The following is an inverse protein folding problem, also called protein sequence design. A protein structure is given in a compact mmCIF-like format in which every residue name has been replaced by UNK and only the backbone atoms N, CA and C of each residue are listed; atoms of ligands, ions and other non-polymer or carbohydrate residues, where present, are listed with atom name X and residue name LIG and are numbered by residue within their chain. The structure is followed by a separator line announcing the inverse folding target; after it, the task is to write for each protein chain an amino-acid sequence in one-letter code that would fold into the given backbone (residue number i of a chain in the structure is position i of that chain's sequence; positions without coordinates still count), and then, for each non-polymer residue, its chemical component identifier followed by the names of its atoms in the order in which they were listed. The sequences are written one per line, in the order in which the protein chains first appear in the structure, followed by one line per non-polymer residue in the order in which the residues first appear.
data_IF_829232862450
#
_entry.id   IF_829232862450
#
_cell.length_a   1.000
_cell.length_b   1.000
_cell.length_c   1.000
_cell.angle_alpha   90.00
_cell.angle_beta   90.00
_cell.angle_gamma   90.00
#
_symmetry.space_group_name_H-M   'P 1'
#
loop_
_entity.id
_entity.type
_entity.pdbx_description
1 polymer ?
#
# COMPACT_ATOMS: atom_id res chain seq x y z
N UNK A 1 27.90 -36.21 -26.38
CA UNK A 1 26.70 -36.20 -27.02
C UNK A 1 26.30 -34.76 -27.15
N UNK A 2 26.38 -33.89 -28.26
CA UNK A 2 26.52 -32.62 -28.92
C UNK A 2 25.09 -31.76 -28.64
N UNK A 3 25.42 -30.30 -28.17
CA UNK A 3 23.99 -29.28 -28.66
C UNK A 3 25.09 -28.55 -28.79
N UNK A 4 25.38 -27.53 -29.47
CA UNK A 4 26.04 -26.02 -30.09
C UNK A 4 24.95 -25.66 -30.86
N UNK A 5 24.41 -24.67 -30.51
CA UNK A 5 24.40 -23.26 -31.18
C UNK A 5 24.64 -22.08 -30.44
N UNK A 6 25.83 -20.99 -30.34
CA UNK A 6 25.66 -20.10 -31.29
C UNK A 6 25.28 -18.95 -30.90
N UNK A 7 25.49 -17.54 -30.70
CA UNK A 7 26.82 -17.27 -30.58
C UNK A 7 27.12 -15.56 -29.66
N UNK A 8 28.29 -15.17 -29.12
CA UNK A 8 28.99 -14.23 -29.38
C UNK A 8 27.92 -12.70 -28.84
N UNK A 9 28.41 -11.73 -27.58
CA UNK A 9 29.44 -11.49 -27.33
C UNK A 9 29.32 -10.35 -26.09
N UNK A 10 29.55 -10.11 -25.18
CA UNK A 10 30.69 -9.55 -24.62
C UNK A 10 30.92 -9.50 -22.87
N UNK A 11 32.10 -10.02 -22.49
CA UNK A 11 32.59 -9.85 -21.13
C UNK A 11 32.57 -8.12 -20.86
N UNK A 12 31.95 -7.86 -20.05
CA UNK A 12 32.46 -6.46 -19.20
C UNK A 12 32.40 -6.58 -17.65
N UNK A 13 33.30 -7.26 -17.20
CA UNK A 13 33.44 -7.35 -16.10
C UNK A 13 34.00 -5.78 -15.51
N UNK A 14 33.32 -5.54 -14.81
CA UNK A 14 33.77 -3.93 -13.87
C UNK A 14 32.93 -3.45 -12.89
N UNK A 15 32.73 -3.98 -11.60
CA UNK A 15 32.11 -3.00 -10.57
C UNK A 15 31.82 -3.72 -9.34
N UNK A 16 33.01 -3.82 -8.17
CA UNK A 16 32.37 -4.03 -7.38
C UNK A 16 31.57 -3.18 -7.00
N UNK A 17 30.07 -3.19 -6.34
CA UNK A 17 29.03 -2.75 -5.42
C UNK A 17 28.05 -3.76 -5.28
N UNK A 18 28.45 -5.11 -4.29
CA UNK A 18 27.28 -5.47 -4.17
C UNK A 18 26.28 -4.44 -2.83
N UNK A 19 25.71 -3.90 -3.38
CA UNK A 19 24.13 -2.93 -3.30
C UNK A 19 23.35 -4.81 -3.77
N UNK A 20 23.09 -5.82 -2.65
CA UNK A 20 22.24 -6.44 -2.38
C UNK A 20 20.94 -5.37 -2.40
N UNK A 21 20.15 -5.26 -4.46
CA UNK A 21 18.90 -4.61 -3.81
C UNK A 21 18.36 -5.64 -3.63
N UNK A 22 17.56 -5.89 -2.07
CA UNK A 22 16.51 -7.28 -2.11
C UNK A 22 15.19 -6.28 -2.91
N UNK A 23 15.18 -7.05 -4.33
CA UNK A 23 14.00 -7.09 -4.74
C UNK A 23 13.09 -8.05 -4.14
N UNK A 24 12.75 -7.26 -3.14
CA UNK A 24 11.23 -7.83 -3.27
C UNK A 24 10.77 -7.64 -3.88
N UNK A 25 9.94 -8.57 -4.30
CA UNK A 25 9.21 -7.86 -5.29
C UNK A 25 8.10 -7.70 -4.85
N UNK A 26 7.65 -6.54 -5.42
CA UNK A 26 6.55 -5.85 -4.50
C UNK A 26 5.45 -5.82 -5.42
N UNK A 27 4.98 -7.06 -5.44
CA UNK A 27 3.33 -7.85 -5.74
C UNK A 27 2.75 -6.41 -4.79
N UNK A 28 2.43 -5.13 -5.37
CA UNK A 28 2.07 -4.46 -5.13
C UNK A 28 0.48 -4.73 -4.88
N UNK A 29 -0.23 -4.86 -3.59
CA UNK A 29 -1.33 -5.67 -3.74
C UNK A 29 -2.06 -4.22 -4.20
N UNK A 30 -3.54 -4.30 -4.63
CA UNK A 30 -4.84 -3.03 -4.81
C UNK A 30 -5.25 -2.98 -2.77
N UNK A 31 -4.88 -1.42 -2.94
CA UNK A 31 -5.48 -0.53 -2.04
C UNK A 31 -6.94 -1.06 -2.09
N UNK A 32 -7.40 -1.58 -0.35
CA UNK A 32 -8.82 -1.68 -1.08
C UNK A 32 -9.79 -0.58 -0.97
N UNK A 33 -10.84 -0.65 -2.04
CA UNK A 33 -11.45 0.25 -1.94
C UNK A 33 -12.09 1.33 -1.14
N UNK A 34 -11.88 2.59 -2.15
CA UNK A 34 -12.25 3.80 -1.50
C UNK A 34 -13.80 3.97 -1.06
N UNK A 35 -13.69 4.12 0.19
CA UNK A 35 -15.32 4.15 0.98
C UNK A 35 -15.37 5.15 1.98
N UNK A 36 -16.26 5.42 2.27
CA UNK A 36 -16.85 6.24 3.63
C UNK A 36 -18.01 5.43 4.19
N UNK A 37 -17.30 4.60 5.23
CA UNK A 37 -17.62 3.48 6.20
C UNK A 37 -18.34 4.33 7.52
N UNK A 38 -18.14 5.67 7.74
CA UNK A 38 -19.06 6.18 8.27
C UNK A 38 -20.28 7.12 7.73
N UNK A 39 -20.34 7.28 6.52
CA UNK A 39 -21.15 7.90 6.17
C UNK A 39 -20.69 9.03 5.24
N UNK A 40 -20.98 9.12 3.91
CA UNK A 40 -20.15 10.57 3.09
C UNK A 40 -21.27 12.17 4.44
N UNK A 41 -22.21 12.13 4.96
CA UNK A 41 -22.57 13.05 5.60
C UNK A 41 -21.68 13.32 7.06
N UNK A 42 -21.19 12.16 7.83
CA UNK A 42 -20.54 12.25 8.43
C UNK A 42 -18.84 12.91 8.67
N UNK A 43 -18.57 12.42 7.40
CA UNK A 43 -16.92 12.87 7.01
C UNK A 43 -17.12 14.08 6.30
N UNK A 44 -18.23 14.79 5.65
CA UNK A 44 -18.09 15.92 5.42
C UNK A 44 -18.21 16.79 6.42
N UNK A 45 -19.04 16.37 7.26
CA UNK A 45 -19.19 17.09 8.53
C UNK A 45 -18.29 17.33 9.28
N UNK A 46 -17.30 16.19 9.44
CA UNK A 46 -16.00 16.60 9.88
C UNK A 46 -14.85 17.25 9.34
N UNK A 47 -14.96 17.34 7.73
CA UNK A 47 -14.11 18.45 7.12
C UNK A 47 -14.58 19.86 7.33
N UNK A 48 -15.96 19.55 7.38
CA UNK A 48 -16.71 21.02 7.31
C UNK A 48 -15.88 22.12 9.09
N UNK A 49 -16.45 21.38 9.87
CA UNK A 49 -15.62 21.65 11.09
C UNK A 49 -14.08 22.14 11.46
N UNK A 50 -13.31 20.94 10.46
CA UNK A 50 -11.94 21.64 10.24
C UNK A 50 -11.05 21.05 9.27
N UNK A 51 -11.32 21.61 8.17
CA UNK A 51 -10.80 21.11 7.37
C UNK A 51 -8.93 20.86 7.16
N UNK A 52 -8.20 21.35 8.11
CA UNK A 52 -7.12 21.44 8.00
C UNK A 52 -6.36 20.22 8.54
N UNK A 53 -7.26 19.90 9.64
CA UNK A 53 -7.41 18.58 10.55
C UNK A 53 -7.27 17.30 9.81
N UNK A 54 -8.83 17.74 9.27
CA UNK A 54 -9.18 16.33 8.28
C UNK A 54 -8.55 15.90 7.14
N UNK A 55 -7.61 16.99 6.63
CA UNK A 55 -6.48 16.58 5.81
C UNK A 55 -5.28 15.65 6.29
N UNK A 56 -4.89 16.52 7.24
CA UNK A 56 -4.22 15.63 8.00
C UNK A 56 -4.00 14.41 8.16
N UNK A 57 -4.91 14.02 9.08
CA UNK A 57 -5.74 12.30 9.00
C UNK A 57 -5.67 12.09 7.77
N UNK A 58 -6.23 12.84 6.44
CA UNK A 58 -6.15 11.86 5.30
C UNK A 58 -4.72 11.89 5.33
N UNK A 59 -3.35 12.16 5.13
CA UNK A 59 -2.06 11.72 4.96
C UNK A 59 -1.28 11.22 6.25
N UNK A 60 -1.69 10.97 7.19
CA UNK A 60 -1.29 10.36 8.50
C UNK A 60 -2.30 9.49 9.00
N UNK A 61 -3.71 9.36 8.93
CA UNK A 61 -4.16 8.20 9.54
C UNK A 61 -4.70 7.48 8.44
N UNK A 62 -4.03 6.23 8.75
CA UNK A 62 -4.27 5.18 6.82
C UNK A 62 -5.74 4.45 7.83
N UNK A 63 -6.04 4.41 8.97
CA UNK A 63 -7.22 4.25 8.94
C UNK A 63 -8.32 5.22 8.72
N UNK A 64 -8.46 6.42 9.26
CA UNK A 64 -9.19 7.42 8.80
C UNK A 64 -9.52 7.47 7.42
N UNK A 65 -7.77 7.31 6.57
CA UNK A 65 -7.72 7.24 5.46
C UNK A 65 -8.93 6.00 4.43
N UNK A 66 -8.37 5.05 4.50
CA UNK A 66 -8.85 3.74 3.88
C UNK A 66 -10.10 2.87 4.51
N UNK A 67 -10.05 3.80 5.44
CA UNK A 67 -11.43 2.38 5.99
C UNK A 67 -12.72 3.75 6.84
N UNK A 68 -12.29 4.69 7.37
CA UNK A 68 -13.21 5.55 7.54
C UNK A 68 -13.95 6.71 6.32
N UNK A 69 -13.21 7.86 5.87
CA UNK A 69 -13.49 8.67 5.66
C UNK A 69 -12.76 8.43 3.96
N UNK A 70 -12.68 7.50 3.44
CA UNK A 70 -11.76 7.46 2.19
C UNK A 70 -12.49 8.19 1.03
N UNK A 71 -13.56 8.18 0.39
CA UNK A 71 -14.23 9.38 -0.67
C UNK A 71 -14.05 10.46 -0.28
N UNK A 72 -14.07 11.01 0.98
CA UNK A 72 -14.33 12.24 1.22
C UNK A 72 -12.66 12.73 1.43
N UNK A 73 -11.69 12.16 1.82
CA UNK A 73 -10.34 12.56 1.71
C UNK A 73 -10.08 12.40 0.26
N UNK A 74 -10.05 11.43 -0.38
CA UNK A 74 -9.73 11.19 -2.15
C UNK A 74 -10.25 12.71 -2.19
N UNK A 75 -11.86 13.68 -2.00
CA UNK A 75 -12.02 14.43 -2.45
C UNK A 75 -11.60 16.17 -2.27
N UNK A 76 -9.96 15.95 -1.71
CA UNK A 76 -9.24 16.73 -1.55
C UNK A 76 -8.59 17.22 -2.08
N UNK A 77 -7.98 16.07 -2.81
CA UNK A 77 -6.61 16.04 -4.19
C UNK A 77 -7.52 16.65 -5.76
N UNK A 78 -7.30 17.22 -6.23
CA UNK A 78 -7.92 17.59 -7.89
C UNK A 78 -6.68 16.86 -8.55
N UNK A 79 -5.99 16.41 -8.47
CA UNK A 79 -5.07 15.22 -9.41
C UNK A 79 -4.95 14.56 -9.03
N UNK A 80 -4.11 13.36 -10.06
CA UNK A 80 -4.20 12.19 -9.55
C UNK A 80 -2.85 11.85 -9.17
N UNK A 81 -1.75 13.04 -9.39
CA UNK A 81 -0.45 12.68 -8.58
C UNK A 81 -0.54 13.31 -7.04
N UNK A 82 -1.72 14.48 -6.64
CA UNK A 82 -1.84 14.67 -5.28
C UNK A 82 -2.00 13.85 -4.68
N UNK A 83 -3.60 13.03 -5.31
CA UNK A 83 -4.41 11.98 -4.49
C UNK A 83 -3.46 10.69 -4.49
N UNK A 84 -2.65 10.53 -5.25
CA UNK A 84 -1.99 8.97 -4.84
C UNK A 84 -0.58 9.59 -3.78
N UNK A 85 0.14 10.90 -3.67
CA UNK A 85 1.37 11.27 -3.06
C UNK A 85 0.37 10.93 -1.52
N UNK A 86 -0.98 11.51 -1.54
CA UNK A 86 -1.39 11.43 0.06
C UNK A 86 -1.50 10.00 0.46
N UNK A 87 -2.05 8.87 -0.73
CA UNK A 87 -2.46 7.74 -0.29
C UNK A 87 -1.23 6.74 -0.33
N UNK A 88 -0.08 7.18 -0.48
CA UNK A 88 1.57 6.61 -0.20
C UNK A 88 1.65 7.34 1.44
N UNK A 89 1.44 8.29 1.28
CA UNK A 89 2.16 9.21 2.73
C UNK A 89 1.07 8.54 3.62
N UNK A 90 0.11 8.25 3.57
CA UNK A 90 -0.71 7.62 4.83
C UNK A 90 -0.71 5.87 4.86
N UNK A 91 -0.30 5.51 4.05
CA UNK A 91 0.47 4.25 3.86
C UNK A 91 1.73 3.91 4.58
N UNK A 92 2.87 4.72 4.28
CA UNK A 92 3.72 4.89 5.15
C UNK A 92 3.68 5.18 6.69
N UNK A 93 2.87 5.72 7.29
CA UNK A 93 2.50 5.54 8.69
C UNK A 93 1.88 4.41 8.79
N UNK A 94 1.50 3.68 8.38
CA UNK A 94 1.13 2.11 8.46
C UNK A 94 1.38 1.33 7.95
N UNK A 95 2.94 1.27 7.60
CA UNK A 95 3.75 0.21 6.72
C UNK A 95 4.12 -0.68 7.77
N UNK A 96 3.33 -1.29 8.86
CA UNK A 96 3.77 -2.36 9.17
C UNK A 96 2.85 -3.55 9.72
N UNK A 97 3.12 -4.49 9.97
CA UNK A 97 2.29 -5.55 10.65
C UNK A 97 1.64 -5.70 11.96
N UNK A 98 0.42 -5.57 12.10
CA UNK A 98 -0.24 -5.44 13.95
C UNK A 98 0.37 -6.62 14.66
N UNK A 99 -0.03 -7.81 13.65
CA UNK A 99 -0.07 -8.82 14.20
C UNK A 99 1.82 -9.55 14.33
N UNK A 100 1.62 -10.62 14.97
CA UNK A 100 2.73 -11.54 14.37
C UNK A 100 2.92 -12.09 13.35
N UNK A 101 4.12 -12.15 12.80
CA UNK A 101 4.58 -12.84 11.25
C UNK A 101 3.79 -14.19 10.81
N UNK A 102 3.46 -15.12 12.15
CA UNK A 102 3.46 -16.54 11.96
C UNK A 102 1.55 -16.07 11.51
N UNK A 103 0.60 -15.01 12.08
CA UNK A 103 -0.50 -14.76 11.84
C UNK A 103 -0.89 -14.32 10.34
N UNK A 104 0.46 -13.10 9.87
CA UNK A 104 -0.12 -12.64 9.12
C UNK A 104 0.35 -13.29 7.45
N UNK A 105 1.95 -14.62 8.08
CA UNK A 105 2.19 -15.12 6.72
C UNK A 105 1.25 -15.97 6.97
N UNK A 106 0.10 -16.89 7.00
CA UNK A 106 -0.86 -17.90 7.49
C UNK A 106 -2.01 -16.55 6.41
N UNK A 107 -2.29 -15.37 6.91
CA UNK A 107 -3.21 -14.87 6.12
C UNK A 107 -3.17 -14.64 4.36
N UNK A 108 -1.75 -14.35 4.28
CA UNK A 108 -0.91 -14.20 2.91
C UNK A 108 -1.33 -15.56 2.39
N UNK A 109 -1.09 -16.54 2.94
CA UNK A 109 -0.84 -17.72 2.40
C UNK A 109 -1.86 -18.63 2.44
N UNK A 110 -3.03 -18.38 2.73
CA UNK A 110 -4.70 -18.54 2.59
C UNK A 110 -5.12 -17.70 1.69
N UNK A 111 -4.40 -16.72 0.66
CA UNK A 111 -5.25 -15.97 -0.03
C UNK A 111 -6.43 -14.51 0.69
N UNK A 112 -6.11 -14.52 2.00
CA UNK A 112 -6.92 -13.43 2.76
C UNK A 112 -6.41 -11.93 2.38
N UNK A 113 -5.15 -11.16 1.83
CA UNK A 113 -4.69 -10.35 1.80
C UNK A 113 -5.14 -9.97 0.23
N UNK A 114 -5.85 -10.36 -0.45
CA UNK A 114 -7.11 -9.87 -1.53
C UNK A 114 -8.55 -10.29 -1.22
N UNK A 115 -9.53 -9.59 -2.13
CA UNK A 115 -11.04 -10.20 -2.00
C UNK A 115 -11.74 -9.50 -0.98
N UNK A 116 -12.23 -9.80 -0.22
CA UNK A 116 -13.34 -9.81 0.90
C UNK A 116 -12.86 -9.37 2.30
N UNK A 117 -11.49 -9.79 2.26
CA UNK A 117 -10.64 -9.90 3.77
C UNK A 117 -9.71 -8.69 3.10
N UNK A 118 -9.99 -7.87 2.16
CA UNK A 118 -8.36 -7.21 2.29
C UNK A 118 -8.24 -5.71 3.19
N UNK A 119 -9.64 -5.01 3.24
CA UNK A 119 -9.58 -4.09 4.40
C UNK A 119 -9.18 -4.60 5.84
N UNK A 120 -9.48 -5.79 6.37
CA UNK A 120 -8.76 -6.58 7.63
C UNK A 120 -7.51 -6.93 7.16
N UNK A 121 -6.62 -7.44 5.99
CA UNK A 121 -5.66 -7.90 6.04
C UNK A 121 -4.72 -6.76 5.44
N UNK A 122 -4.91 -5.11 5.26
CA UNK A 122 -4.60 -4.21 4.96
C UNK A 122 -4.24 -3.37 6.68
N UNK A 123 -5.46 -3.58 7.23
CA UNK A 123 -5.59 -3.40 8.96
C UNK A 123 -4.44 -4.24 9.75
N UNK A 124 -4.34 -5.72 9.57
CA UNK A 124 -3.73 -6.38 10.22
C UNK A 124 -1.96 -6.69 9.91
N UNK A 125 -2.12 -6.68 9.01
CA UNK A 125 -0.82 -7.38 8.34
C UNK A 125 -0.24 -6.71 6.56
N UNK A 126 -0.35 -5.27 6.83
CA UNK A 126 -0.07 -4.23 5.78
C UNK A 126 1.28 -4.83 4.82
N UNK A 127 2.31 -4.92 5.60
CA UNK A 127 3.53 -5.35 4.85
C UNK A 127 3.70 -6.59 4.59
N UNK A 128 3.14 -7.39 5.36
CA UNK A 128 3.49 -8.58 4.87
C UNK A 128 1.94 -8.96 3.56
N UNK A 129 0.99 -8.71 3.70
CA UNK A 129 0.40 -8.80 2.50
C UNK A 129 0.90 -7.61 1.14
N UNK A 130 2.21 -6.87 1.29
CA UNK A 130 2.81 -6.18 -0.03
C UNK A 130 1.64 -4.67 -0.47
N UNK A 131 1.04 -4.13 0.79
CA UNK A 131 -0.16 -2.91 0.61
C UNK A 131 1.34 -1.93 1.13
N UNK A 132 1.88 -2.02 1.75
CA UNK A 132 3.35 -1.37 1.57
C UNK A 132 5.17 -2.86 1.07
#
# INVERSE_FOLDING_TARGET
MAFTFGKSTTFVVLGLFGLIACAYGATTQTLPPTEDRYGTDYCSAVKASNAAEFKTKCETDSGFRFYFCGITCDSLYSTAETLQASKASALAYACDDMFTAYFCNNMKNTSKCAGNTTYTAFRLCTKTCGYC
#
